data_IF_363526429680
#
_entry.id   IF_363526429680
#
_cell.length_a   1.000
_cell.length_b   1.000
_cell.length_c   1.000
_cell.angle_alpha   90.00
_cell.angle_beta   90.00
_cell.angle_gamma   90.00
#
_symmetry.space_group_name_H-M   'P 1'
#
loop_
_entity.id
_entity.type
_entity.pdbx_description
1 polymer ?
#
# COMPACT_ATOMS: atom_id res chain seq x y z
N UNK A 1 -1.45 -17.37 9.14
CA UNK A 1 -1.52 -16.30 8.52
C UNK A 1 -2.25 -15.25 8.53
N UNK A 2 -2.39 -14.08 9.13
CA UNK A 2 -2.93 -12.86 9.31
C UNK A 2 -3.66 -12.83 8.28
N UNK A 3 -5.08 -13.22 7.66
CA UNK A 3 -5.06 -13.05 5.78
C UNK A 3 -5.63 -11.84 5.18
N UNK A 4 -5.48 -11.81 4.02
CA UNK A 4 -5.77 -10.56 3.34
C UNK A 4 -7.52 -10.39 3.51
N UNK A 5 -7.73 -8.95 3.41
CA UNK A 5 -9.27 -8.77 3.47
C UNK A 5 -9.85 -7.98 2.13
N UNK A 6 -10.74 -8.21 2.67
CA UNK A 6 -11.56 -8.32 0.91
C UNK A 6 -12.97 -7.12 1.31
N UNK A 7 -13.25 -6.35 0.51
CA UNK A 7 -14.06 -5.43 0.03
C UNK A 7 -14.41 -5.52 -1.48
N UNK A 8 -16.16 -5.86 -1.29
CA UNK A 8 -16.47 -6.05 -2.70
C UNK A 8 -17.82 -5.40 -3.02
N UNK A 9 -18.79 -4.99 -4.34
CA UNK A 9 -19.87 -5.29 -4.53
C UNK A 9 -20.21 -6.61 -5.84
N UNK A 10 -21.65 -6.44 -6.52
CA UNK A 10 -21.70 -7.00 -7.69
C UNK A 10 -20.57 -7.09 -8.71
N UNK A 11 -20.24 -5.69 -8.77
CA UNK A 11 -19.41 -5.50 -10.09
C UNK A 11 -18.08 -4.86 -9.80
N UNK A 12 -17.16 -5.44 -8.60
CA UNK A 12 -16.20 -5.01 -8.05
C UNK A 12 -15.60 -5.66 -6.87
N UNK A 13 -14.44 -6.25 -6.74
CA UNK A 13 -13.59 -6.91 -5.63
C UNK A 13 -12.75 -6.49 -5.07
N UNK A 14 -12.24 -6.09 -4.34
CA UNK A 14 -11.29 -5.65 -4.12
C UNK A 14 -10.35 -6.33 -2.63
N UNK A 15 -9.40 -6.70 -2.89
CA UNK A 15 -8.10 -7.87 -2.05
C UNK A 15 -7.27 -6.50 -1.34
N UNK A 16 -7.40 -6.36 -0.39
CA UNK A 16 -6.01 -5.24 0.40
C UNK A 16 -5.29 -6.28 2.28
N UNK A 17 -3.78 -5.99 1.68
CA UNK A 17 -2.99 -6.98 2.89
C UNK A 17 -2.49 -5.94 3.86
N UNK A 18 -2.99 -5.75 5.27
CA UNK A 18 -3.04 -5.39 6.18
C UNK A 18 -1.38 -5.00 6.46
N UNK A 19 -1.12 -6.90 6.41
CA UNK A 19 0.32 -6.85 7.00
C UNK A 19 1.60 -6.63 5.95
N UNK A 20 1.48 -6.49 5.04
CA UNK A 20 2.21 -5.92 4.26
C UNK A 20 1.72 -4.36 3.76
N UNK A 21 2.37 -3.33 4.53
CA UNK A 21 1.68 -2.13 4.05
C UNK A 21 0.58 -1.66 4.04
N UNK A 22 -0.62 -2.23 4.18
CA UNK A 22 -1.82 -2.23 3.64
C UNK A 22 -2.31 -1.96 1.76
N UNK A 23 -1.31 -2.96 1.19
CA UNK A 23 -1.00 -3.14 0.00
C UNK A 23 -2.22 -3.17 -0.78
N UNK A 24 -3.17 -2.96 -1.80
CA UNK A 24 -4.05 -3.52 -1.99
C UNK A 24 -3.37 -4.34 -3.18
N UNK A 25 -3.55 -5.56 -3.28
CA UNK A 25 -3.47 -6.61 -3.67
C UNK A 25 -3.93 -7.15 -5.28
N UNK A 26 -5.16 -7.11 -5.17
CA UNK A 26 -6.08 -7.27 -5.94
C UNK A 26 -7.11 -5.81 -6.64
N UNK A 27 -7.52 -5.73 -7.74
CA UNK A 27 -9.01 -4.78 -8.18
C UNK A 27 -9.39 -5.68 -9.04
N UNK A 28 -10.78 -6.28 -9.16
CA UNK A 28 -11.05 -6.91 -10.42
C UNK A 28 -12.69 -7.06 -10.21
N UNK A 29 -13.00 -7.63 -11.37
CA UNK A 29 -14.79 -8.05 -11.53
C UNK A 29 -15.07 -8.91 -10.34
N UNK A 30 -14.62 -9.84 -9.97
CA UNK A 30 -14.43 -10.90 -9.09
C UNK A 30 -13.13 -11.08 -8.29
N UNK A 31 -13.33 -11.66 -7.33
CA UNK A 31 -11.60 -12.81 -6.81
C UNK A 31 -10.75 -13.64 -7.84
N UNK A 32 -11.57 -13.32 -9.18
CA UNK A 32 -10.70 -14.54 -10.39
C UNK A 32 -9.17 -13.40 -10.21
N UNK A 33 -8.38 -14.37 -9.97
CA UNK A 33 -6.82 -13.51 -10.42
C UNK A 33 -6.66 -13.03 -11.74
N UNK A 34 -7.36 -13.70 -12.85
CA UNK A 34 -7.23 -12.98 -14.33
C UNK A 34 -8.42 -11.54 -14.60
N UNK A 35 -8.97 -11.32 -13.59
CA UNK A 35 -9.90 -10.21 -13.37
C UNK A 35 -8.85 -8.95 -12.98
N UNK A 36 -7.91 -9.04 -12.40
CA UNK A 36 -6.73 -8.59 -11.03
C UNK A 36 -6.34 -7.69 -12.33
N UNK A 37 -6.77 -5.77 -12.19
CA UNK A 37 -6.09 -4.68 -13.30
C UNK A 37 -4.90 -4.86 -12.68
N UNK A 38 -4.27 -5.07 -11.76
CA UNK A 38 -2.78 -4.61 -11.10
C UNK A 38 -1.67 -5.87 -11.08
N UNK A 39 -0.65 -5.21 -11.41
CA UNK A 39 0.45 -6.37 -11.87
C UNK A 39 0.67 -7.04 -10.29
N UNK A 40 -0.06 -8.74 -10.08
CA UNK A 40 0.17 -9.22 -8.82
C UNK A 40 1.02 -10.07 -9.18
N UNK A 41 1.97 -10.90 -8.24
CA UNK A 41 2.67 -11.92 -8.63
C UNK A 41 2.69 -12.89 -7.46
N UNK A 42 1.71 -13.99 -7.39
CA UNK A 42 1.88 -15.29 -6.42
C UNK A 42 3.05 -15.95 -6.11
N UNK A 43 4.38 -15.04 -5.70
CA UNK A 43 5.49 -15.95 -5.55
C UNK A 43 5.91 -16.53 -4.14
N UNK A 44 6.16 -17.23 -3.95
CA UNK A 44 6.84 -17.69 -2.43
C UNK A 44 8.27 -17.01 -2.21
N UNK A 45 8.62 -17.29 -2.77
CA UNK A 45 10.38 -16.76 -2.94
C UNK A 45 10.32 -15.68 -3.81
N UNK A 46 11.24 -14.57 -3.26
CA UNK A 46 12.36 -14.61 -1.81
C UNK A 46 11.12 -14.69 -1.30
N UNK A 47 11.59 -15.44 0.09
CA UNK A 47 10.65 -15.26 1.10
C UNK A 47 11.16 -13.72 2.16
N UNK A 48 9.76 -13.22 3.19
CA UNK A 48 9.76 -11.92 3.09
C UNK A 48 10.66 -12.22 4.40
N UNK A 49 11.73 -11.09 4.46
CA UNK A 49 12.81 -10.68 5.04
C UNK A 49 12.40 -10.12 6.17
N UNK A 50 12.87 -10.02 7.80
CA UNK A 50 12.59 -9.29 8.70
C UNK A 50 11.81 -7.84 8.91
N UNK A 51 11.24 -7.37 9.64
CA UNK A 51 10.85 -5.90 9.41
C UNK A 51 12.10 -5.40 10.51
N UNK A 52 13.03 -5.33 10.71
CA UNK A 52 14.00 -5.17 11.46
C UNK A 52 15.29 -5.60 10.18
N UNK A 53 16.25 -4.00 10.32
CA UNK A 53 17.44 -4.47 8.99
C UNK A 53 18.48 -3.34 9.68
N UNK A 54 19.39 -3.66 9.39
CA UNK A 54 20.52 -3.03 9.45
C UNK A 54 20.51 -1.64 8.08
N UNK A 55 21.62 -0.49 8.77
CA UNK A 55 21.61 0.63 7.52
C UNK A 55 22.24 0.38 6.25
N UNK A 56 21.39 0.66 5.25
CA UNK A 56 21.93 0.68 3.51
C UNK A 56 20.74 -0.94 3.42
N UNK A 57 20.18 -2.15 4.49
CA UNK A 57 19.46 -2.79 3.74
C UNK A 57 17.97 -2.66 3.48
N UNK A 58 17.38 -1.53 3.69
CA UNK A 58 15.75 -1.63 3.52
C UNK A 58 15.20 -1.93 2.29
N UNK A 59 16.41 -1.64 0.89
CA UNK A 59 15.34 -1.97 -0.05
C UNK A 59 15.33 -3.33 -0.38
N UNK A 60 16.86 -4.07 0.06
CA UNK A 60 16.33 -5.70 -0.17
C UNK A 60 15.72 -6.06 0.71
N UNK A 61 15.23 -5.83 2.18
CA UNK A 61 13.83 -6.04 2.96
C UNK A 61 12.26 -5.95 2.07
N UNK A 62 12.66 -4.62 1.45
CA UNK A 62 11.24 -3.98 1.11
C UNK A 62 10.98 -5.34 -0.08
N UNK A 63 11.99 -5.17 -1.42
CA UNK A 63 12.35 -6.07 -2.25
C UNK A 63 11.42 -7.53 -2.09
N UNK A 64 12.07 -7.79 -0.86
CA UNK A 64 11.50 -9.56 -0.37
C UNK A 64 10.37 -9.74 0.11
N UNK A 65 9.19 -8.35 -0.27
CA UNK A 65 7.98 -8.46 0.06
C UNK A 65 6.97 -7.70 -1.15
N UNK A 66 7.86 -7.27 -2.16
CA UNK A 66 7.26 -6.68 -3.26
C UNK A 66 6.49 -7.83 -4.34
N UNK A 67 5.42 -8.01 -4.62
CA UNK A 67 4.62 -8.47 -5.59
C UNK A 67 3.89 -7.67 -6.95
N UNK A 68 4.07 -6.26 -6.79
CA UNK A 68 3.25 -5.72 -7.18
C UNK A 68 2.25 -5.46 -6.47
N UNK A 69 0.88 -5.17 -6.96
CA UNK A 69 -0.34 -4.69 -6.46
C UNK A 69 -0.12 -2.60 -6.40
N UNK A 70 -0.91 -2.50 -5.63
CA UNK A 70 -0.58 -0.85 -4.96
C UNK A 70 -0.58 -0.43 -3.84
N UNK A 71 0.81 0.34 -3.71
CA UNK A 71 1.12 0.39 -2.06
C UNK A 71 1.36 2.31 -1.94
N UNK A 72 1.13 2.85 -0.56
CA UNK A 72 1.09 3.49 -0.28
C UNK A 72 2.72 4.20 0.14
N UNK A 73 3.47 5.16 -0.04
CA UNK A 73 4.19 5.17 0.26
C UNK A 73 4.61 6.92 1.29
N UNK A 74 5.20 6.68 2.30
CA UNK A 74 5.32 7.54 3.06
C UNK A 74 6.17 7.40 4.23
N UNK A 75 7.33 7.97 4.83
CA UNK A 75 7.03 9.67 4.81
C UNK A 75 8.15 9.87 3.50
N UNK A 76 8.83 8.55 3.02
CA UNK A 76 9.75 8.38 1.91
C UNK A 76 9.00 7.99 0.60
N UNK A 77 9.56 8.11 -0.73
CA UNK A 77 8.92 7.09 -1.68
C UNK A 77 10.39 6.90 -2.78
N UNK A 78 12.10 7.34 -2.01
CA UNK A 78 12.78 6.94 -2.76
C UNK A 78 13.85 6.43 -2.17
N UNK A 79 15.28 5.95 -2.01
CA UNK A 79 15.70 5.11 -1.71
C UNK A 79 15.70 5.71 -0.12
N UNK A 80 16.18 4.52 0.75
CA UNK A 80 16.81 4.80 2.10
C UNK A 80 17.70 6.11 2.55
N UNK A 81 17.57 6.88 3.41
CA UNK A 81 17.98 7.86 3.40
C UNK A 81 18.32 8.38 5.11
N UNK A 82 19.09 9.03 5.61
CA UNK A 82 18.88 10.28 6.62
C UNK A 82 18.52 11.47 6.65
N UNK A 83 17.33 11.58 6.87
CA UNK A 83 16.96 13.22 6.78
C UNK A 83 16.66 14.19 8.31
N UNK A 84 17.19 15.20 8.56
CA UNK A 84 16.78 15.60 9.63
C UNK A 84 17.48 14.56 10.94
N UNK A 85 18.31 13.66 11.12
CA UNK A 85 18.73 13.15 11.93
C UNK A 85 17.70 11.81 11.85
N UNK A 86 16.99 11.29 11.12
CA UNK A 86 16.15 10.29 11.30
C UNK A 86 16.44 10.08 9.92
N UNK A 87 16.59 8.03 10.25
CA UNK A 87 16.75 7.23 9.23
C UNK A 87 15.29 7.05 8.68
N UNK A 88 15.08 7.65 6.94
CA UNK A 88 13.86 6.57 6.26
C UNK A 88 13.96 5.75 5.40
N UNK A 89 13.80 4.33 5.77
CA UNK A 89 13.31 2.93 4.74
C UNK A 89 13.19 3.45 3.25
N UNK A 90 13.62 2.37 2.46
CA UNK A 90 13.57 2.82 0.79
C UNK A 90 11.94 2.65 0.89
N UNK A 91 11.25 3.46 0.35
CA UNK A 91 9.69 3.63 0.08
C UNK A 91 9.14 3.82 1.17
N UNK A 92 9.76 4.21 2.45
CA UNK A 92 8.78 4.53 3.49
C UNK A 92 8.57 2.96 4.45
N UNK A 93 8.40 3.75 5.55
CA UNK A 93 7.23 2.91 6.46
C UNK A 93 6.45 2.18 6.12
N UNK A 94 5.10 3.05 5.96
CA UNK A 94 4.06 3.06 5.64
C UNK A 94 3.61 1.51 4.25
N UNK A 95 4.85 1.80 3.22
CA UNK A 95 4.72 0.59 2.47
C UNK A 95 4.98 -1.01 2.51
N UNK A 96 5.54 -1.25 3.69
CA UNK A 96 5.50 -2.59 3.84
C UNK A 96 5.30 -3.06 5.26
N UNK A 97 4.98 -2.38 6.20
CA UNK A 97 5.05 -2.12 7.88
C UNK A 97 3.48 -2.77 7.74
N UNK A 98 3.07 -3.14 9.25
CA UNK A 98 1.56 -3.80 9.30
C UNK A 98 1.00 -2.62 9.44
N UNK A 99 -0.48 -2.98 9.12
CA UNK A 99 -1.31 -1.98 9.37
C UNK A 99 -2.77 -1.96 10.04
N UNK A 100 -3.37 -1.23 11.04
CA UNK A 100 -4.28 -1.91 12.06
C UNK A 100 -5.64 -1.31 10.99
N UNK A 101 -6.05 -3.02 11.39
CA UNK A 101 -7.71 -2.90 10.58
C UNK A 101 -8.64 -1.86 11.40
N UNK A 102 -8.77 -0.88 11.88
CA UNK A 102 -9.98 0.33 12.71
C UNK A 102 -11.30 -0.29 12.85
N UNK A 103 -11.53 -0.73 11.63
CA UNK A 103 -12.97 -0.75 11.03
C UNK A 103 -13.51 -1.16 9.70
N UNK A 104 -13.99 -2.37 9.58
CA UNK A 104 -14.80 -3.55 8.40
C UNK A 104 -16.02 -3.75 8.28
N UNK A 105 -16.47 -3.40 6.62
CA UNK A 105 -17.84 -3.82 6.44
C UNK A 105 -17.25 -4.34 5.13
N UNK A 106 -18.65 -4.90 4.86
CA UNK A 106 -18.46 -5.55 2.71
C UNK A 106 -18.31 -4.47 1.99
N UNK A 107 -18.13 -3.11 2.29
CA UNK A 107 -18.12 -2.43 0.96
C UNK A 107 -16.96 -1.17 1.57
N UNK A 108 -16.52 -1.67 2.60
CA UNK A 108 -15.40 -0.83 3.08
C UNK A 108 -14.60 -0.74 4.16
N UNK A 109 -13.28 -0.24 4.64
CA UNK A 109 -12.40 -0.88 5.62
C UNK A 109 -11.16 0.87 5.86
N UNK A 110 -11.22 0.79 6.88
CA UNK A 110 -10.04 1.79 7.62
C UNK A 110 -9.18 1.04 7.95
N UNK A 111 -7.79 1.72 7.32
CA UNK A 111 -6.39 1.03 7.64
C UNK A 111 -5.69 2.16 8.72
N UNK A 112 -5.16 1.73 9.75
CA UNK A 112 -4.59 2.62 10.59
C UNK A 112 -3.06 2.65 10.55
N UNK A 113 -2.00 3.44 10.59
CA UNK A 113 -0.40 2.88 11.10
C UNK A 113 0.24 4.26 11.61
N UNK A 114 0.69 4.08 12.56
CA UNK A 114 1.76 5.08 13.24
C UNK A 114 2.91 5.37 12.56
N UNK A 115 3.37 6.03 12.40
CA UNK A 115 5.25 6.10 11.56
C UNK A 115 5.82 6.37 12.76
N UNK A 116 7.56 6.34 12.67
CA UNK A 116 8.65 6.45 13.74
C UNK A 116 8.36 7.66 13.73
N UNK A 117 8.30 8.52 12.86
CA UNK A 117 8.39 9.84 12.92
C UNK A 117 7.05 10.74 13.11
N UNK A 118 6.49 10.06 13.90
CA UNK A 118 5.30 10.89 14.76
C UNK A 118 4.06 11.07 13.60
N UNK A 119 4.45 10.51 12.69
CA UNK A 119 2.66 10.83 11.67
C UNK A 119 2.01 9.30 12.25
N UNK A 120 0.54 9.90 11.75
CA UNK A 120 -0.45 8.97 12.01
C UNK A 120 -1.24 9.04 10.10
N UNK A 121 -1.44 7.95 9.77
CA UNK A 121 -2.06 8.14 8.16
C UNK A 121 -3.23 6.84 8.32
N UNK A 122 -4.14 7.34 7.94
CA UNK A 122 -5.44 6.47 7.81
C UNK A 122 -6.09 6.29 6.71
N UNK A 123 -6.34 5.26 6.09
CA UNK A 123 -6.54 4.95 4.80
C UNK A 123 -8.00 4.63 5.04
N UNK A 124 -8.95 5.34 4.26
CA UNK A 124 -10.10 4.57 3.84
C UNK A 124 -10.85 4.08 2.69
N UNK A 125 -10.88 2.73 2.47
CA UNK A 125 -11.30 2.05 1.24
C UNK A 125 -12.68 2.00 0.95
N UNK A 126 -14.03 2.55 0.42
CA UNK A 126 -15.25 2.59 -0.38
C UNK A 126 -15.44 2.49 -1.28
N UNK A 127 -16.21 1.33 -1.66
CA UNK A 127 -16.25 0.58 -2.96
C UNK A 127 -17.85 1.33 -3.12
N UNK A 128 -18.06 2.07 -4.42
CA UNK A 128 -19.26 2.08 -4.50
C UNK A 128 -20.52 1.71 -4.88
N UNK A 129 -21.26 1.78 -4.36
CA UNK A 129 -22.54 0.77 -3.87
C UNK A 129 -22.85 0.28 -5.69
N UNK A 130 -23.09 1.15 -6.49
CA UNK A 130 -23.87 1.37 -7.98
C UNK A 130 -22.97 1.09 -8.94
N UNK A 131 -21.91 1.23 -9.15
CA UNK A 131 -20.41 0.70 -9.87
C UNK A 131 -19.21 0.11 -10.11
N UNK A 132 -18.78 -0.37 -10.58
CA UNK A 132 -17.39 -0.73 -10.80
C UNK A 132 -16.29 0.32 -10.30
N UNK A 133 -16.18 0.71 -9.36
CA UNK A 133 -15.51 1.89 -8.76
C UNK A 133 -15.09 2.32 -7.58
N UNK A 134 -14.01 2.73 -6.69
CA UNK A 134 -14.19 2.56 -5.48
C UNK A 134 -13.60 3.96 -4.88
N UNK A 135 -13.00 4.72 -3.92
CA UNK A 135 -12.41 5.73 -3.31
C UNK A 135 -11.64 5.04 -2.85
N UNK A 136 -10.48 5.77 -2.21
CA UNK A 136 -9.16 5.56 -1.37
C UNK A 136 -8.75 6.94 -0.87
N UNK A 137 -9.30 7.26 0.49
CA UNK A 137 -9.44 8.58 1.11
C UNK A 137 -8.05 8.24 2.05
N UNK A 138 -7.13 8.74 1.85
CA UNK A 138 -5.60 8.95 2.49
C UNK A 138 -5.49 10.58 3.37
N UNK A 139 -5.34 10.39 5.08
CA UNK A 139 -5.15 11.39 5.55
C UNK A 139 -4.08 10.91 6.76
N UNK A 140 -3.02 12.13 6.36
CA UNK A 140 -1.92 11.93 7.34
C UNK A 140 -2.33 13.26 8.05
N UNK A 141 -1.59 12.72 9.58
CA UNK A 141 -1.93 13.86 10.77
C UNK A 141 -0.37 13.56 11.51
N UNK A 142 0.27 14.98 11.63
CA UNK A 142 1.69 15.17 12.40
C UNK A 142 0.90 15.21 13.90
N UNK A 143 1.60 14.29 15.00
CA UNK A 143 1.50 14.57 16.48
C UNK A 143 2.49 15.02 17.21
N UNK A 144 3.38 15.74 16.38
CA UNK A 144 4.38 16.49 16.83
C UNK A 144 4.38 17.45 17.23
N UNK A 145 5.34 18.37 17.54
CA UNK A 145 5.24 19.76 17.89
C UNK A 145 6.01 20.60 16.57
N UNK A 146 7.08 19.72 16.01
CA UNK A 146 7.32 20.14 14.85
C UNK A 146 6.85 20.12 13.31
N UNK A 147 7.47 20.73 12.50
CA UNK A 147 6.92 20.76 11.59
C UNK A 147 7.24 19.13 10.81
N UNK A 148 6.74 18.44 9.87
CA UNK A 148 7.64 17.09 9.13
C UNK A 148 7.75 17.23 7.72
N UNK A 149 8.89 17.21 7.06
CA UNK A 149 8.70 16.89 5.50
C UNK A 149 8.40 15.55 5.50
N UNK A 150 7.39 15.25 4.72
CA UNK A 150 7.06 13.98 3.78
C UNK A 150 7.14 14.04 2.57
N UNK A 151 7.23 12.49 1.31
CA UNK A 151 6.91 12.79 0.26
C UNK A 151 5.95 11.24 0.56
N UNK A 152 4.68 11.77 -0.67
CA UNK A 152 3.66 10.72 -0.97
C UNK A 152 3.20 10.63 -1.87
N UNK A 153 3.50 8.90 -2.17
CA UNK A 153 3.27 8.40 -3.36
C UNK A 153 2.19 7.11 -3.42
N UNK A 154 1.44 6.99 -4.09
CA UNK A 154 0.40 6.21 -4.53
C UNK A 154 1.32 5.43 -5.92
N UNK A 155 1.59 4.04 -5.47
CA UNK A 155 2.51 3.28 -6.36
C UNK A 155 1.76 2.62 -6.89
N UNK A 156 1.18 2.58 -7.70
CA UNK A 156 0.47 1.28 -8.41
C UNK A 156 1.22 0.65 -9.59
N UNK A 157 1.09 -0.44 -9.17
CA UNK A 157 1.56 -1.20 -10.66
C UNK A 157 0.27 -2.04 -11.38
N UNK A 158 0.16 -1.48 -12.81
CA UNK A 158 -0.91 -2.17 -13.25
C UNK A 158 -0.32 -3.50 -14.30
N UNK A 159 -1.46 -4.01 -14.69
CA UNK A 159 -0.67 -5.52 -15.50
C UNK A 159 -0.24 -4.93 -16.80
N UNK A 160 1.19 -5.14 -17.07
CA UNK A 160 1.55 -4.39 -18.77
C UNK A 160 0.85 -5.46 -19.62
N UNK A 161 1.10 -4.56 -21.14
CA UNK A 161 0.65 -5.26 -21.98
C UNK A 161 1.76 -4.36 -23.34
N UNK A 162 1.47 -5.01 -24.58
CA UNK A 162 1.88 -4.66 -25.70
C UNK A 162 1.09 -3.55 -26.74
N UNK A 163 -0.10 -3.68 -25.75
CA UNK A 163 -0.83 -2.65 -26.66
C UNK A 163 -1.37 -1.69 -24.95
N UNK A 164 -0.79 -1.43 -24.20
CA UNK A 164 -1.11 -0.46 -23.15
C UNK A 164 -1.06 0.73 -23.63
N UNK A 165 -1.92 1.41 -23.50
CA UNK A 165 -1.95 3.16 -23.58
C UNK A 165 -1.86 3.52 -21.86
N UNK A 166 -1.39 4.33 -22.13
CA UNK A 166 -0.66 5.11 -21.02
C UNK A 166 -1.11 6.44 -21.67
N UNK A 167 -1.83 7.56 -20.87
CA UNK A 167 -2.77 8.71 -21.12
C UNK A 167 -2.13 9.27 -19.25
N UNK A 168 -1.52 10.80 -19.33
CA UNK A 168 -1.38 11.81 -18.28
C UNK A 168 -2.36 12.78 -18.75
N UNK A 169 -2.74 13.51 -18.20
CA UNK A 169 -2.64 14.79 -18.59
C UNK A 169 -1.69 15.81 -18.67
N UNK A 170 -2.27 17.12 -19.90
CA UNK A 170 -0.76 17.62 -20.35
C UNK A 170 0.01 18.15 -18.97
#
# INVERSE_FOLDING_TARGET
>A
MATAEVIANKFISIVVNPQNGGTIEHIGKSLDPETNVLAWYEWDEPAALPLEFSENESAKHWLSRYRGGWQFLTPNAGRECVFNGVRHSFHGESSYMPWTVAAKTSESITLEIRLLSGLKVTRVLTVDSSKAAFTCHTTLSNFTNAPEEVVIVEHAAFQGSPNVVVSAPD
#
